data_IF_212377806707
#
_entry.id   IF_212377806707
#
_cell.length_a   1.000
_cell.length_b   1.000
_cell.length_c   1.000
_cell.angle_alpha   90.00
_cell.angle_beta   90.00
_cell.angle_gamma   90.00
#
_symmetry.space_group_name_H-M   'P 1'
#
loop_
_entity.id
_entity.type
_entity.pdbx_description
1 polymer ?
#
# COMPACT_ATOMS: atom_id res chain seq x y z
N UNK A 1 5.32 14.23 -8.32
CA UNK A 1 5.50 13.49 -7.77
C UNK A 1 4.58 12.31 -8.88
N UNK A 2 5.22 10.89 -9.46
CA UNK A 2 4.63 10.09 -10.28
C UNK A 2 5.07 9.09 -9.67
N UNK A 3 4.04 7.58 -9.55
CA UNK A 3 4.45 6.78 -8.35
C UNK A 3 3.57 5.26 -9.29
N UNK A 4 4.22 4.22 -10.32
CA UNK A 4 3.05 3.47 -10.36
C UNK A 4 3.54 2.24 -9.50
N UNK A 5 2.68 1.41 -10.11
CA UNK A 5 2.36 0.57 -8.73
C UNK A 5 3.87 -0.37 -9.61
N UNK A 6 3.61 -1.53 -7.63
CA UNK A 6 4.80 -2.64 -8.11
C UNK A 6 4.13 -3.81 -7.12
N UNK A 7 4.69 -4.26 -7.36
CA UNK A 7 3.77 -5.98 -6.81
C UNK A 7 5.24 -6.32 -5.08
N UNK A 8 4.45 -6.42 -4.58
CA UNK A 8 5.22 -6.80 -2.89
C UNK A 8 6.12 -8.02 -3.50
N UNK A 9 7.29 -8.20 -2.97
CA UNK A 9 8.31 -9.23 -2.74
C UNK A 9 7.35 -9.90 -1.41
N UNK A 10 7.27 -11.46 -1.72
CA UNK A 10 6.84 -11.89 -0.59
C UNK A 10 7.46 -12.99 -0.37
N UNK A 11 7.99 -12.85 0.61
CA UNK A 11 8.78 -13.72 1.66
C UNK A 11 8.42 -14.91 2.68
N UNK A 12 7.97 -15.93 2.71
CA UNK A 12 7.51 -16.44 3.57
C UNK A 12 8.48 -17.11 4.59
N UNK A 13 8.35 -16.78 6.10
CA UNK A 13 9.56 -17.27 6.68
C UNK A 13 8.98 -18.27 8.23
N UNK A 14 9.23 -19.68 8.04
CA UNK A 14 8.91 -20.52 8.89
C UNK A 14 9.97 -21.42 9.25
N UNK A 15 10.99 -21.22 8.90
CA UNK A 15 12.43 -21.59 9.16
C UNK A 15 13.48 -21.29 9.05
N UNK A 16 14.89 -20.89 9.63
CA UNK A 16 15.92 -20.35 9.81
C UNK A 16 16.49 -20.09 8.51
N UNK A 17 16.54 -21.38 8.11
CA UNK A 17 17.55 -20.89 6.38
C UNK A 17 16.54 -20.41 5.44
N UNK A 18 15.29 -19.82 5.42
CA UNK A 18 15.09 -18.83 5.15
C UNK A 18 15.54 -17.43 5.13
N UNK A 19 15.95 -16.86 6.59
CA UNK A 19 16.27 -15.93 6.95
C UNK A 19 17.18 -15.24 5.74
N UNK A 20 18.26 -15.97 5.53
CA UNK A 20 19.89 -15.92 4.49
C UNK A 20 18.80 -15.93 2.96
N UNK A 21 17.96 -16.42 2.91
CA UNK A 21 17.36 -15.69 1.11
C UNK A 21 17.13 -14.60 1.31
N UNK A 22 15.79 -14.30 2.35
CA UNK A 22 14.93 -12.84 2.52
C UNK A 22 16.51 -11.58 2.92
N UNK A 23 17.45 -11.99 3.57
CA UNK A 23 18.55 -10.57 3.58
C UNK A 23 18.85 -10.46 2.15
N UNK A 24 19.04 -11.52 1.31
CA UNK A 24 19.38 -11.45 -0.25
C UNK A 24 18.69 -10.64 -1.10
N UNK A 25 17.60 -10.93 -0.84
CA UNK A 25 16.53 -10.23 -1.61
C UNK A 25 16.14 -9.02 -1.06
N UNK A 26 16.33 -8.47 0.16
CA UNK A 26 16.11 -7.24 0.47
C UNK A 26 17.28 -6.38 0.26
N UNK A 27 18.71 -7.43 0.38
CA UNK A 27 19.52 -6.08 0.00
C UNK A 27 19.87 -5.88 -2.23
N UNK A 28 19.42 -7.08 -2.35
CA UNK A 28 19.54 -6.39 -4.05
C UNK A 28 17.91 -5.88 -4.02
N UNK A 29 16.70 -5.44 -3.44
CA UNK A 29 15.88 -4.46 -3.72
C UNK A 29 16.36 -2.81 -3.80
N UNK A 30 17.28 -2.86 -2.30
CA UNK A 30 17.74 -2.06 -1.79
C UNK A 30 18.99 -1.04 -2.88
N UNK A 31 19.61 -1.78 -3.42
CA UNK A 31 20.66 -1.83 -4.42
C UNK A 31 20.04 -1.25 -6.08
N UNK A 32 18.87 -2.05 -6.08
CA UNK A 32 18.19 -1.92 -7.01
C UNK A 32 17.40 -0.23 -7.37
N UNK A 33 16.92 0.26 -5.87
CA UNK A 33 16.45 1.26 -5.60
C UNK A 33 17.78 2.74 -5.97
N UNK A 34 18.91 2.28 -6.02
CA UNK A 34 19.60 3.39 -5.99
C UNK A 34 20.78 3.51 -4.13
N UNK A 35 20.20 2.21 -3.62
CA UNK A 35 20.37 2.61 -1.97
C UNK A 35 22.31 2.58 -1.92
N UNK A 36 22.84 2.98 -1.40
CA UNK A 36 24.52 2.98 -0.92
C UNK A 36 24.86 1.78 -0.50
N UNK A 37 25.67 1.65 -0.26
CA UNK A 37 26.19 -0.06 0.65
C UNK A 37 25.63 0.19 2.02
N UNK A 38 25.75 1.14 2.67
CA UNK A 38 25.39 1.50 4.48
C UNK A 38 23.87 1.42 4.75
N UNK A 39 23.32 1.90 3.51
CA UNK A 39 21.79 1.63 3.80
C UNK A 39 21.23 0.90 2.96
N UNK A 40 21.96 0.13 2.09
CA UNK A 40 21.45 -1.20 1.89
C UNK A 40 21.84 -2.41 3.31
N UNK A 41 22.95 -1.90 3.58
CA UNK A 41 23.03 -2.94 5.01
C UNK A 41 22.13 -2.62 6.22
N UNK A 42 21.65 -1.32 6.03
CA UNK A 42 20.80 -1.27 7.27
C UNK A 42 19.29 -1.75 6.71
N UNK A 43 18.80 -1.71 5.36
CA UNK A 43 17.35 -2.72 4.77
C UNK A 43 17.88 -4.17 5.60
N UNK A 44 19.06 -4.98 4.87
CA UNK A 44 19.56 -6.38 5.26
C UNK A 44 19.19 -6.48 6.87
N UNK A 45 19.91 -5.59 7.70
CA UNK A 45 19.59 -5.93 9.11
C UNK A 45 18.26 -5.90 9.39
N UNK A 46 17.39 -4.90 9.24
CA UNK A 46 15.97 -4.67 9.60
C UNK A 46 15.74 -5.78 9.09
N UNK A 47 15.82 -6.47 7.87
CA UNK A 47 15.08 -8.07 7.49
C UNK A 47 15.68 -9.03 8.41
N UNK A 48 16.58 -9.42 8.72
CA UNK A 48 17.08 -10.31 9.72
C UNK A 48 16.76 -10.51 10.67
N UNK A 49 16.23 -8.98 11.49
CA UNK A 49 15.90 -8.88 13.01
C UNK A 49 14.17 -9.15 13.03
N UNK A 50 13.57 -8.40 12.03
CA UNK A 50 12.65 -8.73 11.61
C UNK A 50 11.83 -10.48 11.18
N UNK A 51 12.40 -11.06 10.36
CA UNK A 51 12.47 -12.39 10.26
C UNK A 51 13.06 -13.31 11.38
N UNK A 52 14.17 -12.89 12.10
CA UNK A 52 14.02 -13.34 13.24
C UNK A 52 12.97 -13.25 14.10
N UNK A 53 12.61 -12.39 14.65
CA UNK A 53 10.66 -11.66 15.10
C UNK A 53 10.25 -12.96 15.39
N UNK A 54 9.81 -12.72 14.02
CA UNK A 54 9.07 -14.00 13.26
C UNK A 54 9.14 -15.23 13.65
N UNK A 55 10.32 -15.91 13.68
CA UNK A 55 10.34 -17.23 14.09
C UNK A 55 10.62 -17.24 15.47
N UNK A 56 10.99 -16.35 16.72
CA UNK A 56 11.20 -16.86 17.80
C UNK A 56 9.63 -16.19 18.77
N UNK A 57 8.78 -15.66 18.25
CA UNK A 57 7.75 -14.92 18.77
C UNK A 57 6.15 -15.36 17.73
N UNK A 58 6.50 -15.70 16.90
CA UNK A 58 5.22 -16.08 15.76
C UNK A 58 4.62 -17.47 14.68
N UNK A 59 6.19 -18.29 15.73
CA UNK A 59 6.26 -19.42 14.84
C UNK A 59 6.35 -19.55 13.16
N UNK A 60 5.52 -18.67 12.75
CA UNK A 60 5.90 -18.18 11.24
C UNK A 60 5.25 -16.92 11.43
N UNK A 61 5.70 -17.08 9.85
CA UNK A 61 5.13 -14.80 9.13
C UNK A 61 5.62 -14.96 8.32
N UNK A 62 5.70 -13.13 7.42
CA UNK A 62 6.05 -13.27 6.24
C UNK A 62 6.63 -11.75 6.50
N UNK A 63 7.21 -11.85 5.42
CA UNK A 63 8.48 -10.37 5.15
C UNK A 63 7.99 -9.87 3.79
N UNK A 64 7.18 -9.21 3.81
CA UNK A 64 7.11 -8.28 2.37
C UNK A 64 7.76 -7.11 2.11
N UNK A 65 8.40 -6.89 1.14
CA UNK A 65 9.51 -6.16 0.42
C UNK A 65 8.68 -5.75 -0.55
N UNK A 66 9.19 -3.95 -0.32
CA UNK A 66 8.88 -3.17 -1.57
C UNK A 66 9.96 -1.76 -1.73
N UNK A 67 9.92 -1.61 -2.95
CA UNK A 67 10.31 0.34 -3.38
C UNK A 67 8.87 0.89 -2.77
N UNK A 68 9.40 2.07 -1.81
CA UNK A 68 8.51 3.04 -1.44
C UNK A 68 9.67 4.41 -1.76
N UNK A 69 8.77 5.25 -2.43
CA UNK A 69 8.69 6.58 -2.85
C UNK A 69 9.04 7.24 -1.70
N UNK A 70 10.43 8.31 -1.41
CA UNK A 70 10.63 9.47 -0.89
C UNK A 70 10.37 11.04 -1.59
N UNK A 71 10.29 12.07 -0.76
CA UNK A 71 10.32 13.49 -1.45
C UNK A 71 11.34 13.34 -2.89
N UNK A 72 12.00 12.99 -3.06
CA UNK A 72 13.00 12.97 -3.67
C UNK A 72 14.16 12.13 -4.27
N UNK A 73 13.76 10.99 -3.52
CA UNK A 73 14.64 9.21 -3.31
C UNK A 73 13.86 8.23 -3.32
N UNK A 74 14.16 6.98 -3.50
CA UNK A 74 13.06 5.86 -3.16
C UNK A 74 14.00 5.43 -1.94
N UNK A 75 13.41 4.90 -1.07
CA UNK A 75 13.29 3.66 0.00
C UNK A 75 13.41 2.29 -0.38
N UNK A 76 13.14 1.10 0.97
CA UNK A 76 12.76 0.02 0.76
C UNK A 76 12.01 -0.10 2.49
N UNK A 77 10.70 -0.20 1.77
CA UNK A 77 9.59 -0.88 2.95
C UNK A 77 10.10 -2.31 3.36
N UNK A 78 10.31 -2.53 4.79
CA UNK A 78 9.99 -3.96 5.20
C UNK A 78 8.83 -4.35 5.98
N UNK A 79 7.95 -4.93 5.85
CA UNK A 79 6.38 -5.39 6.38
C UNK A 79 6.76 -6.73 6.98
N UNK A 80 6.84 -7.12 8.56
CA UNK A 80 6.80 -8.34 9.04
C UNK A 80 5.25 -8.37 9.22
N UNK A 81 4.54 -9.50 8.98
CA UNK A 81 3.25 -9.80 9.19
C UNK A 81 3.01 -11.53 9.71
N UNK A 82 2.70 -11.49 11.02
CA UNK A 82 1.77 -12.98 11.52
C UNK A 82 0.96 -12.25 12.03
N UNK A 83 0.12 -13.96 12.41
CA UNK A 83 -0.94 -14.08 13.32
C UNK A 83 -0.74 -14.87 14.58
N UNK A 84 0.44 -14.77 15.09
CA UNK A 84 0.41 -15.20 16.43
C UNK A 84 0.38 -14.46 17.67
N UNK A 85 0.20 -14.73 18.61
CA UNK A 85 -0.21 -14.30 20.08
C UNK A 85 -0.10 -12.77 20.14
N UNK A 86 0.75 -11.92 19.50
CA UNK A 86 0.93 -10.74 19.15
C UNK A 86 1.85 -10.00 20.73
N UNK A 87 2.32 -8.86 20.89
CA UNK A 87 2.87 -8.13 21.99
C UNK A 87 2.95 -7.13 22.33
N UNK A 88 3.05 -6.73 23.55
CA UNK A 88 2.93 -5.09 23.86
C UNK A 88 3.76 -4.24 22.89
N UNK A 89 2.85 -3.08 22.76
CA UNK A 89 3.70 -2.51 22.19
C UNK A 89 4.29 -1.00 22.95
N UNK A 90 3.57 -1.46 24.24
CA UNK A 90 3.57 -0.38 25.48
C UNK A 90 5.54 -0.65 25.96
N UNK A 91 5.85 -2.21 25.32
CA UNK A 91 7.71 -1.82 25.31
C UNK A 91 8.18 -1.20 24.36
N UNK A 92 7.68 -0.20 23.53
CA UNK A 92 7.70 -0.08 21.93
C UNK A 92 7.52 1.17 21.71
N UNK A 93 6.94 1.94 22.71
CA UNK A 93 6.06 3.44 22.16
C UNK A 93 6.23 4.01 23.77
N UNK A 94 6.42 5.93 23.64
CA UNK A 94 5.52 6.51 23.14
C UNK A 94 5.94 7.53 22.69
N UNK A 95 6.00 8.45 21.42
CA UNK A 95 5.57 9.76 20.41
C UNK A 95 5.44 9.60 19.47
N UNK A 96 4.56 9.78 18.64
CA UNK A 96 3.74 9.72 17.00
C UNK A 96 5.06 9.91 16.25
N UNK A 97 5.48 9.79 15.48
CA UNK A 97 6.65 9.29 14.89
C UNK A 97 8.09 9.49 15.34
N UNK A 98 8.56 8.99 16.87
CA UNK A 98 9.55 10.12 17.12
C UNK A 98 10.85 8.92 17.04
N UNK A 99 11.80 9.71 16.42
CA UNK A 99 13.42 9.39 17.05
C UNK A 99 14.04 9.47 18.07
N UNK A 100 13.84 8.38 19.05
CA UNK A 100 14.49 8.30 20.07
C UNK A 100 13.96 6.81 21.28
N UNK A 101 14.63 5.36 20.62
CA UNK A 101 14.94 5.00 21.52
C UNK A 101 14.43 4.19 22.56
N UNK A 102 14.70 3.06 23.00
CA UNK A 102 14.53 2.05 24.33
C UNK A 102 15.90 1.15 24.16
N UNK A 103 16.00 0.51 25.17
CA UNK A 103 17.27 -0.16 25.63
C UNK A 103 16.70 -1.16 25.35
N UNK A 104 17.46 -2.47 25.03
CA UNK A 104 17.69 -3.79 24.84
C UNK A 104 16.66 -4.92 24.74
N UNK A 105 15.58 -4.85 23.88
CA UNK A 105 15.08 -5.19 22.50
C UNK A 105 15.18 -5.50 21.24
N UNK A 106 15.47 -6.65 20.31
CA UNK A 106 15.40 -6.74 18.98
C UNK A 106 14.73 -5.41 17.86
N UNK A 107 13.28 -4.79 18.84
CA UNK A 107 12.62 -3.44 18.29
C UNK A 107 13.10 -2.31 18.33
N UNK A 108 13.79 -2.13 19.51
CA UNK A 108 14.72 -1.06 19.88
C UNK A 108 16.28 -0.76 18.93
N UNK A 109 16.46 -1.78 18.78
CA UNK A 109 18.00 -1.94 17.76
C UNK A 109 17.27 -1.65 15.93
N UNK A 110 16.26 -2.19 15.80
CA UNK A 110 15.09 -1.99 14.60
C UNK A 110 14.92 -0.57 14.32
N UNK A 111 14.39 0.07 15.44
CA UNK A 111 13.72 1.78 15.53
C UNK A 111 15.59 2.48 15.02
N UNK A 112 16.12 2.17 15.04
CA UNK A 112 17.49 2.57 15.27
C UNK A 112 18.23 2.54 13.93
N UNK A 113 17.68 1.79 13.45
CA UNK A 113 18.37 1.32 11.92
C UNK A 113 17.29 1.57 11.06
N UNK A 114 15.88 1.92 11.26
CA UNK A 114 14.99 2.41 10.13
C UNK A 114 14.87 3.81 10.56
N UNK A 115 14.33 4.48 8.91
CA UNK A 115 13.84 6.00 9.09
C UNK A 115 12.48 6.12 9.52
N UNK A 116 11.71 5.16 9.43
CA UNK A 116 10.23 5.25 9.92
C UNK A 116 10.30 4.08 10.33
N UNK A 117 9.87 3.94 11.33
CA UNK A 117 9.04 3.00 12.03
C UNK A 117 8.02 2.79 12.65
N UNK A 118 6.31 1.80 12.57
CA UNK A 118 5.61 1.84 13.26
C UNK A 118 5.30 0.19 13.30
N UNK A 119 4.09 0.08 14.26
CA UNK A 119 3.67 -1.32 14.48
C UNK A 119 2.12 -1.15 14.93
N UNK A 120 1.28 -2.61 14.64
CA UNK A 120 0.25 -2.67 15.48
C UNK A 120 0.37 -4.11 15.96
N UNK A 121 0.10 -4.97 17.01
CA UNK A 121 0.01 -6.53 17.52
C UNK A 121 -0.96 -6.04 18.32
N UNK A 122 -1.84 -7.57 18.44
CA UNK A 122 -3.24 -7.78 19.01
C UNK A 122 -3.09 -9.05 19.38
N UNK A 123 -3.70 -9.46 19.69
CA UNK A 123 -4.22 -11.23 20.06
C UNK A 123 -4.60 -12.18 19.13
N UNK A 124 -4.48 -11.37 17.64
CA UNK A 124 -4.59 -11.70 16.34
C UNK A 124 -3.82 -12.02 15.61
N UNK A 125 -2.38 -11.28 16.00
CA UNK A 125 -1.06 -11.41 15.37
C UNK A 125 -0.50 -9.81 15.50
N UNK A 126 0.88 -9.40 14.95
CA UNK A 126 1.62 -8.60 14.68
C UNK A 126 1.75 -8.28 13.39
N UNK A 127 1.62 -6.96 12.89
CA UNK A 127 2.40 -5.90 12.05
C UNK A 127 3.00 -5.24 12.17
N UNK A 128 4.87 -5.24 11.86
CA UNK A 128 5.87 -4.62 11.92
C UNK A 128 6.28 -3.80 10.77
N UNK A 129 6.28 -2.20 10.77
CA UNK A 129 6.93 -1.87 9.43
C UNK A 129 8.01 -1.10 9.80
N UNK A 130 8.98 -1.13 8.80
CA UNK A 130 10.07 -0.83 8.77
C UNK A 130 10.75 0.05 7.17
N UNK A 131 10.43 1.43 7.26
CA UNK A 131 10.88 2.18 6.04
C UNK A 131 12.48 2.51 6.13
N UNK A 132 13.53 2.15 5.18
CA UNK A 132 14.96 2.69 5.18
C UNK A 132 15.30 3.51 3.99
N UNK A 133 15.55 4.61 4.16
CA UNK A 133 15.89 5.71 2.27
C UNK A 133 17.92 5.87 2.80
N UNK A 134 17.77 6.69 1.45
CA UNK A 134 19.46 7.39 1.21
C UNK A 134 19.68 8.18 3.13
N UNK A 135 20.79 8.38 3.68
CA UNK A 135 21.27 9.42 4.11
C UNK A 135 20.32 11.03 4.17
N UNK A 136 19.97 11.57 4.78
CA UNK A 136 19.97 12.64 4.94
C UNK A 136 18.96 13.00 3.73
N UNK A 137 18.07 12.01 3.07
CA UNK A 137 17.00 11.95 2.18
C UNK A 137 15.51 11.72 2.50
N UNK A 138 14.78 12.41 2.20
CA UNK A 138 12.73 12.18 2.22
C UNK A 138 12.39 12.10 3.54
N UNK A 139 11.22 12.95 3.37
CA UNK A 139 9.89 13.07 4.43
C UNK A 139 9.67 11.80 3.16
N UNK A 140 8.93 10.54 4.56
CA UNK A 140 7.92 10.05 4.70
C UNK A 140 6.88 10.46 3.50
N UNK A 141 5.91 9.62 2.72
CA UNK A 141 4.97 9.84 2.42
C UNK A 141 3.90 8.78 3.16
N UNK A 142 2.34 9.37 3.61
CA UNK A 142 1.61 8.72 4.28
C UNK A 142 1.07 7.44 3.58
N UNK A 143 1.33 7.23 2.58
CA UNK A 143 0.90 6.01 1.73
C UNK A 143 1.27 4.69 2.53
N UNK A 144 0.22 3.62 2.50
CA UNK A 144 0.48 2.33 2.37
C UNK A 144 -0.09 1.77 1.35
N UNK A 145 0.75 0.49 0.56
CA UNK A 145 -0.25 -0.47 -0.31
C UNK A 145 0.49 -2.03 -0.05
N UNK A 146 -0.51 -2.59 -0.06
CA UNK A 146 -0.31 -3.97 -0.41
C UNK A 146 -0.71 -4.76 -2.30
N UNK A 147 -0.25 -4.85 -2.35
CA UNK A 147 -0.13 -5.32 -3.63
C UNK A 147 0.67 -6.90 -4.11
N UNK A 148 0.00 -7.62 -4.16
CA UNK A 148 0.17 -9.10 -4.28
C UNK A 148 -0.76 -10.11 -5.36
N UNK A 149 0.26 -10.68 -6.44
CA UNK A 149 -0.60 -11.53 -7.26
C UNK A 149 -1.06 -12.68 -6.82
N UNK A 150 -1.76 -13.20 -7.11
CA UNK A 150 -2.50 -14.92 -6.92
C UNK A 150 -1.43 -15.73 -6.63
N UNK A 151 -1.46 -16.37 -5.63
CA UNK A 151 -0.36 -17.33 -4.94
C UNK A 151 -0.41 -18.73 -6.61
N UNK A 152 0.81 -18.82 -7.28
CA UNK A 152 1.37 -19.20 -7.88
C UNK A 152 1.49 -18.18 -9.44
N UNK A 153 1.02 -17.05 -9.73
CA UNK A 153 0.68 -16.20 -10.47
C UNK A 153 2.61 -15.57 -10.67
N UNK A 154 2.66 -15.05 -11.59
CA UNK A 154 3.87 -14.21 -11.95
C UNK A 154 3.31 -12.76 -11.76
N UNK A 155 2.19 -12.53 -12.45
CA UNK A 155 1.77 -11.21 -12.94
C UNK A 155 0.35 -11.04 -11.86
N UNK A 156 0.47 -10.06 -11.52
CA UNK A 156 -0.80 -9.07 -10.88
C UNK A 156 -1.94 -8.91 -11.94
N UNK A 157 -2.97 -8.84 -11.57
CA UNK A 157 -3.92 -8.50 -12.73
C UNK A 157 -4.21 -7.07 -12.55
N UNK A 158 -4.35 -6.94 -11.30
CA UNK A 158 -3.98 -5.56 -10.54
C UNK A 158 -2.90 -4.81 -10.49
N UNK A 159 -3.74 -3.44 -10.91
CA UNK A 159 -2.88 -2.40 -11.19
C UNK A 159 -3.22 -0.61 -10.30
N UNK A 160 -1.91 -0.18 -10.29
CA UNK A 160 -2.70 1.41 -9.37
C UNK A 160 -1.42 2.28 -10.21
N UNK A 161 -1.69 3.51 -10.00
CA UNK A 161 -0.85 4.64 -10.41
C UNK A 161 -1.46 5.79 -9.51
N UNK A 162 -0.13 6.48 -8.86
CA UNK A 162 -0.64 7.81 -8.15
C UNK A 162 0.23 9.03 -8.80
N UNK A 163 -0.24 9.94 -8.73
CA UNK A 163 0.55 11.36 -8.88
C UNK A 163 0.23 12.34 -8.29
N UNK A 164 0.71 13.13 -7.67
CA UNK A 164 1.10 13.88 -6.48
C UNK A 164 1.71 15.08 -7.30
N UNK A 165 0.98 16.53 -6.95
CA UNK A 165 1.41 17.80 -7.59
C UNK A 165 1.36 18.77 -6.64
N UNK A 166 2.26 19.19 -5.72
CA UNK A 166 1.75 19.85 -4.89
C UNK A 166 0.64 19.45 -4.00
N UNK A 167 -0.59 20.39 -3.73
CA UNK A 167 -1.87 20.14 -3.28
C UNK A 167 -2.62 19.07 -3.92
N UNK A 168 -2.37 18.94 -5.21
CA UNK A 168 -3.32 17.93 -5.52
C UNK A 168 -2.58 16.64 -5.78
N UNK A 169 -3.78 15.65 -5.60
CA UNK A 169 -3.18 14.05 -5.79
C UNK A 169 -4.18 13.40 -6.47
N UNK A 170 -3.60 12.42 -7.66
CA UNK A 170 -4.63 11.85 -8.67
C UNK A 170 -4.41 9.98 -8.69
N UNK A 171 -5.40 9.20 -7.99
CA UNK A 171 -4.86 8.04 -7.83
C UNK A 171 -5.91 7.52 -8.74
N UNK A 172 -5.22 5.99 -9.30
CA UNK A 172 -6.43 5.13 -10.21
C UNK A 172 -5.73 4.04 -9.20
N UNK A 173 -6.62 2.92 -9.23
CA UNK A 173 -6.63 1.38 -8.70
C UNK A 173 -7.51 0.96 -10.09
N UNK A 174 -7.08 -0.43 -10.73
CA UNK A 174 -7.98 -1.14 -11.90
C UNK A 174 -7.47 -2.65 -10.95
N UNK A 175 -8.53 -3.40 -11.47
CA UNK A 175 -8.83 -4.78 -11.55
C UNK A 175 -8.89 -5.41 -12.67
N UNK A 176 -7.77 -5.91 -13.55
CA UNK A 176 -7.71 -6.35 -14.56
C UNK A 176 -9.13 -7.68 -14.53
N UNK A 177 -9.68 -7.96 -16.40
CA UNK A 177 -10.35 -8.89 -15.68
C UNK A 177 -10.28 -10.39 -15.85
N UNK A 178 -9.94 -11.18 -14.55
CA UNK A 178 -9.32 -12.09 -14.14
C UNK A 178 -7.60 -12.05 -13.55
N UNK A 179 -7.22 -13.09 -14.21
CA UNK A 179 -5.53 -13.10 -12.64
C UNK A 179 -4.31 -13.59 -13.96
N UNK A 180 -3.32 -13.03 -13.96
CA UNK A 180 -2.36 -13.31 -14.46
C UNK A 180 -1.83 -12.38 -15.47
N UNK A 181 -0.85 -12.80 -16.78
CA UNK A 181 -0.59 -11.96 -18.13
C UNK A 181 -1.33 -10.68 -18.60
N UNK A 182 -2.57 -11.53 -19.03
CA UNK A 182 -3.72 -10.93 -19.76
C UNK A 182 -4.22 -10.06 -18.98
N UNK A 183 -4.62 -10.15 -17.46
CA UNK A 183 -5.08 -9.18 -16.66
C UNK A 183 -4.46 -8.40 -16.12
N UNK A 184 -3.21 -8.45 -16.02
CA UNK A 184 -2.00 -7.30 -15.63
C UNK A 184 -2.13 -6.74 -17.07
N UNK A 185 -2.12 -7.31 -17.83
CA UNK A 185 -1.78 -6.61 -19.84
C UNK A 185 -3.00 -4.94 -19.46
N UNK A 186 -4.41 -5.41 -19.21
CA UNK A 186 -5.62 -4.86 -19.28
C UNK A 186 -5.20 -3.60 -18.17
N UNK A 187 -4.65 -3.76 -16.76
CA UNK A 187 -4.33 -2.95 -15.76
C UNK A 187 -3.28 -1.83 -16.16
N UNK A 188 -2.15 -2.56 -16.59
CA UNK A 188 -1.52 -1.92 -17.20
C UNK A 188 -1.06 -0.81 -18.06
N UNK A 189 -2.36 -1.18 -19.46
CA UNK A 189 -3.20 -0.67 -20.41
C UNK A 189 -3.55 0.96 -19.93
N UNK A 190 -4.57 0.89 -18.76
CA UNK A 190 -5.31 1.93 -17.93
C UNK A 190 -4.48 2.89 -17.38
N UNK A 191 -3.38 1.98 -16.43
CA UNK A 191 -2.77 2.98 -15.33
C UNK A 191 -1.92 3.61 -16.31
N UNK A 192 -1.13 3.46 -17.56
CA UNK A 192 -0.39 3.84 -18.54
C UNK A 192 -1.38 5.02 -19.59
N UNK A 193 -1.76 4.97 -19.46
CA UNK A 193 -3.62 5.89 -20.00
C UNK A 193 -3.39 7.29 -19.02
N UNK A 194 -3.84 6.69 -17.66
CA UNK A 194 -3.65 7.75 -16.90
C UNK A 194 -2.94 8.62 -16.64
N UNK A 195 -1.44 7.57 -16.69
CA UNK A 195 -0.55 8.39 -16.33
C UNK A 195 -0.09 10.00 -17.34
N UNK A 196 -0.77 9.78 -18.90
CA UNK A 196 -0.36 10.72 -19.43
C UNK A 196 -0.78 12.31 -18.90
N UNK A 197 -2.04 12.57 -18.53
CA UNK A 197 -2.57 13.52 -18.20
C UNK A 197 -3.69 13.17 -16.56
N UNK A 198 -2.90 12.71 -15.75
CA UNK A 198 -3.68 12.18 -14.52
C UNK A 198 -4.59 13.68 -13.86
N UNK A 199 -4.74 14.54 -14.18
CA UNK A 199 -5.89 15.80 -13.19
C UNK A 199 -6.52 16.37 -14.10
N UNK A 200 -6.41 15.53 -15.45
CA UNK A 200 -7.58 15.55 -16.39
C UNK A 200 -9.06 15.47 -15.79
N UNK A 201 -9.94 15.54 -16.05
CA UNK A 201 -11.35 15.33 -15.40
C UNK A 201 -11.66 13.65 -15.28
N UNK A 202 -12.40 13.54 -14.48
CA UNK A 202 -12.94 12.08 -14.43
C UNK A 202 -13.31 11.52 -15.31
N UNK A 203 -14.23 12.21 -16.71
CA UNK A 203 -14.79 11.88 -17.38
C UNK A 203 -14.04 11.23 -18.83
N UNK A 204 -12.61 12.20 -18.84
CA UNK A 204 -11.92 12.45 -19.72
C UNK A 204 -10.86 11.22 -19.58
N UNK A 205 -10.56 11.25 -18.39
CA UNK A 205 -9.50 9.91 -18.02
C UNK A 205 -9.83 8.60 -18.00
N UNK A 206 -11.59 8.57 -17.89
CA UNK A 206 -12.24 7.13 -18.29
C UNK A 206 -12.43 6.85 -19.48
N UNK A 207 -12.58 7.63 -20.64
CA UNK A 207 -12.20 8.06 -22.36
C UNK A 207 -11.09 7.04 -22.57
N UNK A 208 -9.97 7.83 -22.21
CA UNK A 208 -8.96 7.57 -22.23
C UNK A 208 -8.55 6.10 -22.23
N UNK A 209 -8.68 5.76 -20.62
CA UNK A 209 -8.36 4.04 -20.20
C UNK A 209 -9.43 3.43 -21.03
N UNK A 210 -10.93 3.60 -21.16
CA UNK A 210 -11.93 2.87 -22.05
C UNK A 210 -11.15 2.22 -23.38
N UNK A 211 -10.42 3.64 -24.19
CA UNK A 211 -9.89 3.37 -25.13
C UNK A 211 -8.61 2.67 -25.39
N UNK A 212 -7.80 2.77 -24.13
CA UNK A 212 -6.39 2.22 -23.89
C UNK A 212 -6.67 0.38 -23.46
N UNK A 213 -7.23 0.39 -23.19
CA UNK A 213 -7.80 -0.83 -22.82
C UNK A 213 -9.17 -1.77 -23.44
N UNK A 214 -9.61 -0.98 -24.77
CA UNK A 214 -10.15 -1.86 -25.36
C UNK A 214 -9.73 -3.14 -26.26
N UNK A 215 -8.93 -3.44 -26.65
CA UNK A 215 -8.07 -4.75 -26.90
C UNK A 215 -6.93 -5.68 -26.15
N UNK A 216 -7.58 -5.42 -25.13
CA UNK A 216 -7.37 -5.89 -23.70
C UNK A 216 -8.55 -6.92 -23.37
N UNK A 217 -8.21 -7.63 -21.64
CA UNK A 217 -9.42 -8.10 -20.85
C UNK A 217 -10.15 -7.26 -20.51
N UNK A 218 -9.86 -5.55 -19.96
CA UNK A 218 -10.89 -4.74 -19.45
C UNK A 218 -10.66 -5.02 -18.19
N UNK A 219 -11.27 -4.17 -17.73
CA UNK A 219 -11.02 -4.15 -16.11
C UNK A 219 -12.10 -3.34 -15.10
N UNK A 220 -12.70 -3.46 -13.67
CA UNK A 220 -12.70 -2.63 -12.93
C UNK A 220 -11.46 -1.38 -12.61
N UNK A 221 -12.50 -0.32 -12.36
CA UNK A 221 -11.67 0.98 -12.57
C UNK A 221 -11.73 1.94 -11.54
N UNK A 222 -11.44 2.64 -10.53
CA UNK A 222 -11.55 3.46 -9.47
C UNK A 222 -10.34 4.51 -9.34
N UNK A 223 -11.37 6.05 -9.92
CA UNK A 223 -10.19 7.22 -9.95
C UNK A 223 -10.63 7.61 -8.89
N UNK A 224 -9.80 8.34 -7.84
CA UNK A 224 -9.92 8.95 -7.10
C UNK A 224 -9.13 10.67 -7.39
N UNK A 225 -9.46 12.11 -6.77
CA UNK A 225 -8.79 13.05 -7.33
C UNK A 225 -9.14 14.19 -5.71
N UNK A 226 -7.64 14.10 -5.62
CA UNK A 226 -8.02 14.97 -4.25
C UNK A 226 -7.29 16.35 -4.64
N UNK A 227 -7.99 17.45 -4.13
CA UNK A 227 -7.45 18.87 -4.09
C UNK A 227 -7.29 19.34 -2.87
N UNK A 228 -6.04 19.17 -2.01
CA UNK A 228 -5.78 19.45 -0.81
C UNK A 228 -6.07 20.71 -0.28
N UNK A 229 -6.32 21.84 -1.23
CA UNK A 229 -6.45 23.74 -1.07
C UNK A 229 -8.13 23.86 -0.81
N UNK A 230 -8.69 22.90 -1.10
CA UNK A 230 -10.43 23.04 -1.18
C UNK A 230 -10.46 21.98 0.09
N UNK A 231 -10.09 20.77 0.40
CA UNK A 231 -10.34 19.74 1.34
C UNK A 231 -11.50 19.24 0.39
N UNK A 232 -11.28 19.07 -0.66
CA UNK A 232 -12.10 18.48 -1.83
C UNK A 232 -11.58 16.86 -2.29
N UNK A 233 -12.98 15.55 -2.50
CA UNK A 233 -12.12 14.28 -3.44
C UNK A 233 -13.27 14.32 -4.57
N UNK A 234 -12.92 14.34 -5.35
CA UNK A 234 -13.62 13.94 -6.65
C UNK A 234 -13.26 12.43 -7.08
N UNK A 235 -14.35 11.40 -7.04
CA UNK A 235 -14.29 9.77 -7.10
C UNK A 235 -15.09 9.74 -8.28
N UNK A 236 -14.76 8.78 -8.92
CA UNK A 236 -15.62 8.10 -10.23
C UNK A 236 -15.32 6.73 -9.54
N UNK A 237 -16.07 5.50 -10.23
CA UNK A 237 -16.14 4.48 -9.91
C UNK A 237 -16.42 3.81 -11.11
N UNK A 238 -15.69 2.49 -12.07
CA UNK A 238 -16.93 1.50 -12.42
C UNK A 238 -16.27 -0.12 -12.00
N UNK A 239 -17.32 -0.80 -11.97
CA UNK A 239 -16.88 -1.94 -11.47
C UNK A 239 -16.65 -2.19 -9.93
N UNK A 240 -16.19 -3.04 -9.49
CA UNK A 240 -15.84 -3.78 -8.24
C UNK A 240 -15.08 -3.09 -7.48
N UNK A 241 -14.13 -2.16 -7.33
CA UNK A 241 -13.30 -1.81 -6.62
C UNK A 241 -14.02 -1.16 -5.63
N UNK A 242 -13.65 -1.13 -4.12
CA UNK A 242 -14.00 -0.58 -3.11
C UNK A 242 -13.06 0.80 -2.67
N UNK A 243 -13.64 1.24 -2.40
CA UNK A 243 -13.10 3.00 -1.61
C UNK A 243 -13.87 3.36 -0.90
N UNK A 244 -12.85 3.57 0.61
CA UNK A 244 -13.72 3.91 1.55
C UNK A 244 -12.81 5.08 2.39
N UNK A 245 -14.00 6.27 2.46
CA UNK A 245 -13.35 7.36 3.28
C UNK A 245 -13.57 7.43 4.93
N UNK A 246 -12.07 7.30 5.82
CA UNK A 246 -12.03 7.01 7.24
C UNK A 246 -11.87 8.41 7.83
N UNK A 247 -13.05 8.92 8.81
CA UNK A 247 -12.62 10.07 9.32
C UNK A 247 -12.83 10.11 10.79
N UNK A 248 -13.72 11.07 11.51
CA UNK A 248 -13.54 10.99 12.92
C UNK A 248 -15.17 10.47 13.09
N UNK A 249 -15.97 10.13 12.02
CA UNK A 249 -17.36 10.20 11.84
C UNK A 249 -17.46 8.52 11.35
N UNK A 250 -18.65 7.63 10.80
CA UNK A 250 -18.98 6.69 10.59
C UNK A 250 -17.90 6.61 8.68
N UNK A 251 -17.36 5.32 8.95
CA UNK A 251 -16.88 5.04 7.81
C UNK A 251 -17.93 5.10 6.45
N UNK A 252 -17.48 5.74 5.03
CA UNK A 252 -17.57 6.45 4.19
C UNK A 252 -17.33 5.77 2.77
N UNK A 253 -18.69 4.50 2.68
CA UNK A 253 -18.30 3.68 1.39
C UNK A 253 -18.25 4.95 0.08
N UNK A 254 -17.50 4.59 -1.23
CA UNK A 254 -17.61 6.02 -2.51
C UNK A 254 -18.12 4.80 -3.54
N UNK A 255 -19.04 5.20 -4.21
CA UNK A 255 -20.05 4.79 -5.59
C UNK A 255 -19.56 4.60 -6.44
N UNK A 256 -19.29 3.35 -6.59
CA UNK A 256 -18.67 2.69 -7.87
C UNK A 256 -20.24 2.06 -9.11
N UNK A 257 -20.12 2.71 -10.26
CA UNK A 257 -21.34 1.95 -10.76
C UNK A 257 -21.30 0.84 -11.88
N UNK A 258 -22.03 -0.04 -11.96
CA UNK A 258 -21.61 -1.34 -12.91
C UNK A 258 -21.19 -1.17 -14.11
N UNK A 259 -20.36 -2.02 -13.95
CA UNK A 259 -19.16 -1.93 -15.84
C UNK A 259 -18.10 -2.31 -15.73
N UNK A 260 -17.06 -2.95 -17.52
CA UNK A 260 -16.22 -2.56 -17.40
C UNK A 260 -15.52 -1.41 -18.47
N UNK A 261 -14.42 -1.22 -18.21
CA UNK A 261 -13.61 -0.32 -18.87
C UNK A 261 -12.96 -1.08 -19.91
N UNK A 262 -12.77 -0.46 -20.90
CA UNK A 262 -12.43 -1.72 -22.27
C UNK A 262 -13.33 -2.82 -22.82
N UNK A 263 -14.30 -2.52 -22.18
CA UNK A 263 -15.57 -3.54 -22.74
C UNK A 263 -17.09 -2.82 -22.56
N UNK A 264 -17.31 -3.10 -21.36
CA UNK A 264 -18.77 -2.86 -21.59
C UNK A 264 -19.39 -1.66 -20.63
N UNK A 265 -18.17 -0.57 -21.28
CA UNK A 265 -18.48 0.96 -20.73
C UNK A 265 -19.56 1.68 -21.19
N UNK A 266 -20.01 2.43 -20.87
CA UNK A 266 -20.75 3.62 -21.31
C UNK A 266 -20.58 4.56 -20.49
N UNK A 267 -21.60 5.44 -19.21
CA UNK A 267 -21.23 6.90 -18.97
C UNK A 267 -20.59 6.47 -17.89
N UNK A 268 -19.06 7.68 -16.71
CA UNK A 268 -18.48 7.64 -16.22
C UNK A 268 -20.10 8.47 -15.10
N UNK A 269 -19.73 8.65 -13.96
CA UNK A 269 -20.60 9.54 -13.00
C UNK A 269 -19.17 9.85 -11.78
N UNK A 270 -18.99 11.34 -11.88
CA UNK A 270 -18.56 11.34 -10.53
C UNK A 270 -19.03 12.28 -9.67
N UNK A 271 -18.42 11.55 -8.58
CA UNK A 271 -19.51 12.27 -7.37
C UNK A 271 -18.31 13.01 -6.49
N UNK A 272 -18.85 14.54 -5.68
CA UNK A 272 -17.25 15.47 -4.89
C UNK A 272 -17.69 15.33 -3.24
N UNK A 273 -16.90 14.57 -2.92
CA UNK A 273 -16.76 14.97 -1.06
C UNK A 273 -16.02 16.35 -0.45
N UNK A 274 -16.91 17.05 -0.77
CA UNK A 274 -16.50 17.90 0.55
C UNK A 274 -15.74 17.64 1.86
N UNK A 275 -14.64 18.65 2.49
CA UNK A 275 -14.41 18.26 4.16
C UNK A 275 -13.38 17.13 4.71
N UNK A 276 -12.87 16.50 3.63
CA UNK A 276 -12.34 15.30 3.49
C UNK A 276 -11.02 15.42 3.56
N UNK A 277 -10.13 16.63 4.26
CA UNK A 277 -8.68 16.83 4.68
C UNK A 277 -9.00 16.22 6.07
N UNK A 278 -7.48 15.43 6.16
CA UNK A 278 -6.85 14.47 6.87
C UNK A 278 -7.58 13.15 7.34
N UNK A 279 -8.48 12.90 6.46
CA UNK A 279 -8.89 12.10 6.47
C UNK A 279 -8.27 10.67 5.49
N UNK A 280 -8.24 8.84 6.20
CA UNK A 280 -7.67 8.56 5.35
C UNK A 280 -8.45 7.73 4.52
N UNK A 281 -7.92 7.49 3.23
CA UNK A 281 -8.47 7.34 1.86
C UNK A 281 -8.41 5.52 1.54
N UNK A 282 -8.91 4.66 1.55
CA UNK A 282 -8.79 3.35 1.52
C UNK A 282 -9.61 2.39 0.14
N UNK A 283 -8.47 2.63 -1.01
CA UNK A 283 -9.08 2.16 -2.21
C UNK A 283 -8.28 0.10 -2.09
N UNK A 284 -9.10 -0.57 -2.56
CA UNK A 284 -9.39 -2.16 -2.40
C UNK A 284 -9.78 -2.81 -3.82
N UNK A 285 -9.35 -3.84 -4.15
CA UNK A 285 -9.50 -4.37 -4.92
C UNK A 285 -10.23 -5.45 -4.69
N UNK A 286 -11.10 -6.42 -5.38
CA UNK A 286 -11.99 -7.84 -4.53
C UNK A 286 -11.89 -8.88 -4.36
N UNK A 287 -10.30 -8.98 -4.28
CA UNK A 287 -9.27 -10.39 -3.88
C UNK A 287 -9.12 -9.42 -1.78
N UNK A 288 -9.88 -8.33 -1.79
CA UNK A 288 -10.15 -7.98 -0.05
C UNK A 288 -11.55 -8.57 -0.25
N UNK A 289 -11.98 -9.17 0.77
CA UNK A 289 -13.28 -9.16 1.93
C UNK A 289 -13.73 -7.29 1.57
N UNK A 290 -14.83 -7.08 1.29
CA UNK A 290 -15.04 -5.58 1.54
C UNK A 290 -15.96 -4.93 2.95
N UNK A 291 -15.64 -6.24 3.97
CA UNK A 291 -16.72 -6.21 5.15
C UNK A 291 -15.71 -5.79 6.01
N UNK A 292 -15.26 -4.92 6.70
CA UNK A 292 -14.26 -4.56 7.41
C UNK A 292 -14.54 -3.51 7.97
N UNK A 293 -13.92 -3.29 9.62
CA UNK A 293 -14.55 -1.99 10.39
C UNK A 293 -12.96 -1.57 11.46
N UNK A 294 -12.04 -0.63 11.01
CA UNK A 294 -11.32 -0.36 11.83
C UNK A 294 -11.70 -0.31 13.36
N UNK A 295 -12.90 0.19 14.06
CA UNK A 295 -13.64 0.24 15.05
C UNK A 295 -13.27 -1.03 15.79
N UNK A 296 -12.73 -2.12 14.84
CA UNK A 296 -12.72 -3.80 15.70
C UNK A 296 -10.83 -4.13 16.00
N UNK A 297 -10.18 -2.79 15.61
CA UNK A 297 -8.82 -2.89 15.70
C UNK A 297 -8.51 -1.89 16.38
N UNK A 298 -8.41 -1.98 18.16
CA UNK A 298 -8.32 -0.36 18.69
C UNK A 298 -6.88 0.39 18.48
N UNK A 299 -7.18 1.23 18.04
CA UNK A 299 -5.88 2.30 18.29
C UNK A 299 -5.03 2.18 16.57
N UNK A 300 -5.89 1.15 15.63
CA UNK A 300 -4.90 1.10 14.15
C UNK A 300 -5.47 2.26 13.48
N UNK A 301 -6.42 2.71 13.36
CA UNK A 301 -6.31 4.27 12.45
C UNK A 301 -5.80 5.44 12.99
N UNK A 302 -4.74 5.31 14.63
CA UNK A 302 -3.92 6.42 14.18
C UNK A 302 -2.44 5.82 14.17
N UNK A 303 -2.24 4.39 13.26
CA UNK A 303 -0.79 3.75 12.61
C UNK A 303 -0.84 4.56 11.19
N UNK A 304 0.17 4.27 11.06
CA UNK A 304 1.19 4.49 9.49
C UNK A 304 0.50 3.98 8.68
N UNK A 305 -0.64 4.54 7.54
CA UNK A 305 -1.19 4.10 6.29
C UNK A 305 -0.53 2.54 5.72
N UNK A 306 0.56 2.21 6.04
CA UNK A 306 1.09 0.58 5.36
C UNK A 306 1.16 -0.33 6.79
N UNK A 307 0.51 0.24 7.66
CA UNK A 307 0.75 -0.75 8.79
C UNK A 307 -0.80 -1.01 8.92
N UNK A 308 -1.88 -0.22 8.88
CA UNK A 308 -3.50 -0.12 8.27
C UNK A 308 -3.93 -1.41 6.73
N UNK A 309 -3.02 -1.11 5.56
CA UNK A 309 -3.23 -1.66 4.76
C UNK A 309 -2.82 -3.10 5.15
N UNK A 310 -1.32 -3.52 5.61
CA UNK A 310 -1.34 -4.73 6.17
C UNK A 310 -1.99 -5.26 6.75
N UNK A 311 -2.52 -4.79 7.36
CA UNK A 311 -3.40 -5.60 9.23
C UNK A 311 -5.01 -5.49 8.05
N UNK A 312 -5.39 -4.85 6.91
CA UNK A 312 -6.40 -4.81 6.15
C UNK A 312 -5.91 -6.01 5.08
N UNK A 313 -4.88 -6.00 4.92
CA UNK A 313 -4.68 -7.54 3.65
C UNK A 313 -4.55 -8.54 4.78
N UNK A 314 -3.91 -8.94 5.71
CA UNK A 314 -3.97 -10.18 6.58
C UNK A 314 -5.02 -11.08 6.85
N UNK A 315 -5.93 -9.52 7.45
CA UNK A 315 -7.18 -10.04 7.55
C UNK A 315 -8.49 -10.34 6.92
N UNK A 316 -8.88 -9.81 5.44
CA UNK A 316 -9.33 -10.03 5.22
C UNK A 316 -8.76 -10.02 3.57
N UNK A 317 -7.94 -10.93 2.86
CA UNK A 317 -7.40 -10.68 1.68
C UNK A 317 -8.52 -12.45 1.74
N UNK A 318 -8.54 -12.81 0.94
CA UNK A 318 -9.69 -14.08 0.10
C UNK A 318 -8.80 -15.37 -0.46
N UNK A 319 -6.86 -14.60 -1.18
CA UNK A 319 -6.41 -16.08 -1.25
C UNK A 319 -6.91 -16.88 -2.40
N UNK A 320 -7.43 -16.63 -3.35
CA UNK A 320 -8.23 -16.93 -4.50
C UNK A 320 -8.39 -15.69 -5.39
N UNK A 321 -7.37 -14.69 -5.28
CA UNK A 321 -7.25 -13.97 -6.43
C UNK A 321 -6.01 -12.88 -6.34
N UNK A 322 -6.52 -11.85 -7.01
CA UNK A 322 -5.35 -11.31 -6.84
C UNK A 322 -5.50 -9.71 -5.81
N UNK A 323 -4.58 -9.59 -4.64
CA UNK A 323 -4.94 -8.37 -3.86
C UNK A 323 -4.16 -7.59 -3.76
N UNK A 324 -4.98 -6.01 -3.88
CA UNK A 324 -4.46 -4.68 -3.73
C UNK A 324 -5.19 -4.13 -2.79
N UNK A 325 -4.23 -3.43 -1.86
CA UNK A 325 -4.94 -2.77 -0.63
C UNK A 325 -3.94 -0.84 -0.97
N UNK A 326 -4.43 -0.43 -1.34
CA UNK A 326 -4.29 0.86 -0.58
C UNK A 326 -4.55 1.78 0.77
N UNK A 327 -3.60 2.36 1.32
CA UNK A 327 -4.47 3.24 2.25
C UNK A 327 -3.57 5.19 2.57
N UNK A 328 -4.40 6.31 2.19
CA UNK A 328 -3.38 7.23 1.75
C UNK A 328 -4.16 8.38 3.02
N UNK A 329 -3.14 8.96 3.24
CA UNK A 329 -3.91 9.97 4.16
C UNK A 329 -3.89 11.28 3.15
N UNK A 330 -5.03 12.07 3.36
CA UNK A 330 -5.47 12.84 2.52
C UNK A 330 -5.14 14.26 2.79
N UNK A 331 -3.69 14.43 3.11
CA UNK A 331 -3.19 15.53 3.51
C UNK A 331 -2.19 16.40 2.51
N UNK A 332 -1.74 17.58 2.27
CA UNK A 332 -1.32 18.12 1.04
C UNK A 332 -0.05 17.32 1.43
N UNK A 333 0.55 17.01 0.16
CA UNK A 333 2.04 16.27 0.03
C UNK A 333 3.02 17.01 -0.09
N UNK A 334 3.09 18.13 0.63
CA UNK A 334 4.04 19.36 0.88
C UNK A 334 3.60 20.64 1.56
N UNK A 335 4.36 20.89 2.69
CA UNK A 335 5.47 21.71 2.87
C UNK A 335 6.90 21.45 3.23
#
# INVERSE_FOLDING_TARGET
MSLPGTVNEVLPIEEASQLGYARRVAQRLAESVGLDETAAGRVALVTMELGTNLLKHADAGVLYLRAVPGRDCQGVEVLAVDRGPGFDLGICQVDGYSTRGTQGSGLGALQRQADVFDAYSEGRGSVVMARVYPRGGARDLPLGVMHQALEGETACGDGWHLVADGARLSVVLIDGLGHGEDAEHAARAGTRAFAQAPFDSPSMLFSEMNQAMTSTRGGAVALAQFEAGQGRLTFAGIGNIGVTLLGPGKARGLVSLPGIVGAQFRKVQSFDYPDIAGQLLVLFSDGLRSRWSLDDYPGLRFRHPAVIAAVLHRDFRRGRDDVTVMAIALEALSD
#
